data_IF_544369015216
#
_entry.id   IF_544369015216
#
_cell.length_a   1.000
_cell.length_b   1.000
_cell.length_c   1.000
_cell.angle_alpha   90.00
_cell.angle_beta   90.00
_cell.angle_gamma   90.00
#
_symmetry.space_group_name_H-M   'P 1'
#
loop_
_entity.id
_entity.type
_entity.pdbx_description
1 polymer ?
#
# COMPACT_ATOMS: atom_id res chain seq x y z
N UNK A 1 -52.61 66.66 -42.02
CA UNK A 1 -53.75 65.43 -42.46
C UNK A 1 -52.62 64.46 -42.21
N UNK A 2 -52.65 63.44 -41.50
CA UNK A 2 -52.10 62.09 -41.19
C UNK A 2 -51.25 61.99 -39.51
N UNK A 3 -51.58 61.51 -38.84
CA UNK A 3 -51.24 60.90 -37.62
C UNK A 3 -49.84 59.92 -38.03
N UNK A 4 -48.77 59.86 -37.05
CA UNK A 4 -48.46 58.55 -36.85
C UNK A 4 -47.66 58.62 -36.12
N UNK A 5 -47.90 57.67 -34.55
CA UNK A 5 -47.41 57.81 -33.29
C UNK A 5 -45.95 57.04 -33.44
N UNK A 6 -45.47 57.96 -32.28
CA UNK A 6 -44.52 56.71 -32.08
C UNK A 6 -44.56 55.48 -31.04
N UNK A 7 -43.80 54.93 -30.93
CA UNK A 7 -43.93 53.24 -30.32
C UNK A 7 -42.66 53.25 -29.98
N UNK A 8 -41.89 54.00 -28.61
CA UNK A 8 -40.69 53.18 -28.15
C UNK A 8 -40.98 51.77 -27.30
N UNK A 9 -40.03 50.98 -28.53
CA UNK A 9 -39.98 50.00 -28.02
C UNK A 9 -38.83 49.25 -27.11
N UNK A 10 -38.83 49.20 -26.29
CA UNK A 10 -38.10 48.96 -25.18
C UNK A 10 -37.28 47.32 -25.43
N UNK A 11 -35.75 47.56 -25.84
CA UNK A 11 -34.66 46.37 -25.52
C UNK A 11 -34.77 46.12 -24.21
N UNK A 12 -35.30 45.19 -23.64
CA UNK A 12 -34.67 44.40 -22.56
C UNK A 12 -33.85 43.87 -22.90
N UNK A 13 -31.97 44.02 -22.54
CA UNK A 13 -31.28 43.27 -22.59
C UNK A 13 -31.45 42.23 -22.02
N UNK A 14 -31.98 40.74 -21.86
CA UNK A 14 -32.00 39.93 -20.38
C UNK A 14 -30.08 39.57 -20.92
N UNK A 15 -29.21 40.12 -19.91
CA UNK A 15 -28.04 39.78 -19.63
C UNK A 15 -28.01 38.53 -18.57
N UNK A 16 -28.04 36.87 -19.39
CA UNK A 16 -28.01 35.59 -19.10
C UNK A 16 -26.77 35.56 -18.80
N UNK A 17 -26.13 36.14 -17.51
CA UNK A 17 -25.19 35.26 -16.72
C UNK A 17 -24.93 33.58 -16.46
N UNK A 18 -24.60 33.08 -17.53
CA UNK A 18 -24.36 31.59 -16.79
C UNK A 18 -23.58 32.00 -16.11
N UNK A 19 -23.57 31.41 -14.75
CA UNK A 19 -22.63 31.20 -13.85
C UNK A 19 -22.27 29.98 -13.95
N UNK A 20 -21.24 29.57 -14.47
CA UNK A 20 -20.24 28.73 -15.01
C UNK A 20 -19.54 28.26 -13.38
N UNK A 21 -20.60 27.50 -12.67
CA UNK A 21 -19.76 26.98 -10.74
C UNK A 21 -18.57 26.47 -11.17
N UNK A 22 -17.64 26.62 -11.13
CA UNK A 22 -16.40 26.12 -10.68
C UNK A 22 -16.84 25.26 -9.70
N UNK A 23 -16.34 23.45 -10.82
CA UNK A 23 -16.22 22.56 -10.41
C UNK A 23 -15.26 22.56 -8.79
N UNK A 24 -16.33 21.16 -8.15
CA UNK A 24 -15.53 21.22 -6.77
C UNK A 24 -13.86 20.67 -6.90
N UNK A 25 -13.15 21.29 -6.10
CA UNK A 25 -11.84 21.22 -6.18
C UNK A 25 -11.77 19.45 -5.66
N UNK A 26 -12.81 19.12 -4.98
CA UNK A 26 -12.38 17.59 -4.32
C UNK A 26 -13.88 16.62 -4.18
N UNK A 27 -13.98 16.11 -4.74
CA UNK A 27 -14.90 15.07 -4.57
C UNK A 27 -15.11 13.83 -3.43
N UNK A 28 -16.49 13.34 -3.44
CA UNK A 28 -16.40 11.77 -2.59
C UNK A 28 -15.95 10.99 -3.34
N UNK A 29 -14.86 10.62 -1.98
CA UNK A 29 -14.58 8.88 -3.03
C UNK A 29 -15.63 8.00 -3.40
N UNK A 30 -15.15 7.32 -4.58
CA UNK A 30 -16.07 6.41 -5.53
C UNK A 30 -15.52 5.29 -5.14
N UNK A 31 -16.14 4.01 -4.64
CA UNK A 31 -15.22 2.79 -4.49
C UNK A 31 -16.54 1.43 -5.60
N UNK A 32 -15.45 0.75 -6.45
CA UNK A 32 -16.14 -0.14 -6.90
C UNK A 32 -15.22 -0.96 -7.17
N UNK A 33 -15.64 -2.52 -7.52
CA UNK A 33 -15.29 -4.03 -7.95
C UNK A 33 -15.05 -4.19 -9.23
N UNK A 34 -13.65 -4.97 -9.60
CA UNK A 34 -13.35 -5.16 -10.97
C UNK A 34 -14.17 -6.81 -10.94
N UNK A 35 -14.23 -7.85 -11.92
CA UNK A 35 -14.74 -9.05 -11.97
C UNK A 35 -14.08 -9.96 -11.60
N UNK A 36 -12.24 -9.74 -11.79
CA UNK A 36 -11.69 -10.37 -10.62
C UNK A 36 -11.51 -10.14 -9.12
N UNK A 37 -12.65 -9.83 -8.66
CA UNK A 37 -12.23 -9.24 -7.10
C UNK A 37 -11.93 -8.14 -6.89
N UNK A 38 -10.88 -7.71 -7.67
CA UNK A 38 -9.96 -6.24 -6.93
C UNK A 38 -10.68 -5.30 -6.25
N UNK A 39 -10.63 -4.88 -5.56
CA UNK A 39 -11.16 -3.63 -5.05
C UNK A 39 -10.57 -2.23 -5.66
N UNK A 40 -11.50 -1.09 -6.18
CA UNK A 40 -10.61 0.02 -6.36
C UNK A 40 -11.47 1.35 -5.90
N UNK A 41 -10.55 2.59 -5.08
CA UNK A 41 -11.03 3.38 -4.80
C UNK A 41 -10.60 4.97 -5.41
N UNK A 42 -11.22 5.49 -6.14
CA UNK A 42 -10.94 7.05 -6.70
C UNK A 42 -11.74 7.81 -5.47
N UNK A 43 -10.58 9.01 -5.62
CA UNK A 43 -10.94 10.37 -4.81
C UNK A 43 -10.62 11.68 -5.66
N UNK A 44 -11.34 12.39 -6.68
CA UNK A 44 -10.81 13.24 -7.07
C UNK A 44 -10.45 14.60 -6.34
N UNK A 45 -9.37 14.74 -6.84
CA UNK A 45 -8.70 16.16 -6.17
C UNK A 45 -7.75 16.73 -7.23
N UNK A 46 -8.74 17.66 -7.66
CA UNK A 46 -7.71 18.65 -8.98
C UNK A 46 -6.94 20.05 -8.18
N UNK A 47 -6.83 19.86 -7.17
CA UNK A 47 -5.91 21.13 -6.34
C UNK A 47 -4.60 21.12 -7.09
N UNK A 48 -3.95 20.10 -7.96
CA UNK A 48 -2.50 20.00 -8.28
C UNK A 48 -2.47 19.01 -9.55
N UNK A 49 -1.75 19.10 -10.79
CA UNK A 49 -2.17 18.41 -11.68
C UNK A 49 -1.24 17.26 -11.76
N UNK A 50 -0.93 16.51 -10.99
CA UNK A 50 -0.81 15.35 -10.18
C UNK A 50 -1.99 14.13 -9.31
N UNK A 51 -1.10 12.80 -9.03
CA UNK A 51 -1.86 11.53 -8.64
C UNK A 51 -0.72 11.13 -8.31
N UNK A 52 -1.60 10.60 -6.94
CA UNK A 52 -0.86 8.91 -6.36
C UNK A 52 -2.14 7.87 -6.55
N UNK A 53 -1.09 7.11 -7.28
CA UNK A 53 -1.48 5.99 -7.24
C UNK A 53 -0.82 4.80 -6.55
N UNK A 54 -2.07 4.13 -5.47
CA UNK A 54 -1.50 3.32 -4.61
C UNK A 54 -1.51 1.35 -4.47
N UNK A 55 -1.48 0.44 -4.64
CA UNK A 55 -1.24 -0.49 -4.70
C UNK A 55 -1.15 -1.40 -2.96
N UNK A 56 -2.53 -1.71 -2.33
CA UNK A 56 -2.63 -2.18 -1.01
C UNK A 56 -2.90 -3.28 -1.12
N UNK A 57 -2.19 -4.42 -0.71
CA UNK A 57 -2.30 -5.98 -0.50
C UNK A 57 -2.66 -5.89 0.57
N UNK A 58 -4.01 -6.85 0.70
CA UNK A 58 -4.03 -7.18 2.51
C UNK A 58 -3.39 -8.37 2.95
N UNK A 59 -1.85 -8.07 3.21
CA UNK A 59 -1.23 -9.24 3.80
C UNK A 59 0.23 -8.42 4.44
N UNK A 60 0.80 -8.75 5.65
CA UNK A 60 1.69 -8.62 6.18
C UNK A 60 2.29 -9.60 6.74
N UNK A 61 3.38 -9.30 8.03
CA UNK A 61 4.31 -10.13 8.63
C UNK A 61 3.27 -10.98 9.53
N UNK A 62 1.75 -10.26 9.93
CA UNK A 62 0.97 -11.24 10.61
C UNK A 62 0.32 -12.60 10.08
N UNK A 63 0.82 -12.55 8.28
CA UNK A 63 0.14 -13.75 7.94
C UNK A 63 1.30 -14.65 7.88
N UNK A 64 2.75 -14.87 8.24
CA UNK A 64 3.64 -15.09 8.17
C UNK A 64 3.47 -16.76 9.19
N UNK A 65 4.49 -17.67 9.02
CA UNK A 65 4.56 -18.56 9.52
C UNK A 65 6.31 -18.55 10.64
N UNK A 66 5.91 -19.66 11.39
CA UNK A 66 7.82 -19.78 12.43
C UNK A 66 8.36 -20.37 11.06
N UNK A 67 9.71 -19.80 11.45
CA UNK A 67 10.81 -20.59 10.21
C UNK A 67 10.87 -19.76 9.12
N UNK A 68 9.74 -18.75 8.48
CA UNK A 68 9.85 -17.65 7.55
C UNK A 68 9.54 -16.60 8.09
N UNK A 69 9.80 -15.95 9.12
CA UNK A 69 8.97 -14.28 9.47
C UNK A 69 10.49 -13.54 8.69
N UNK A 70 9.52 -12.27 8.18
CA UNK A 70 10.38 -11.14 7.49
C UNK A 70 9.81 -11.85 5.55
N UNK A 71 9.41 -12.58 5.41
CA UNK A 71 9.13 -13.16 3.60
C UNK A 71 8.36 -12.12 3.40
N UNK A 72 7.36 -11.61 4.27
CA UNK A 72 6.61 -10.55 3.43
C UNK A 72 7.09 -8.83 3.19
N UNK A 73 8.13 -9.16 4.12
CA UNK A 73 9.38 -7.45 3.67
C UNK A 73 10.19 -8.14 2.72
N UNK A 74 11.07 -9.63 2.72
CA UNK A 74 11.55 -10.05 1.59
C UNK A 74 11.04 -9.48 0.26
N UNK A 75 9.91 -10.02 0.30
CA UNK A 75 8.80 -10.17 -1.09
C UNK A 75 8.83 -8.55 -1.31
N UNK A 76 8.40 -7.55 -0.70
CA UNK A 76 8.12 -5.82 -1.15
C UNK A 76 9.35 -5.54 -1.97
N UNK A 77 10.42 -6.33 -1.24
CA UNK A 77 11.62 -5.72 -1.86
C UNK A 77 11.89 -6.82 -3.56
N UNK A 78 11.32 -7.94 -3.33
CA UNK A 78 11.47 -8.69 -4.73
C UNK A 78 10.46 -8.21 -5.19
N UNK A 79 9.18 -7.62 -5.19
CA UNK A 79 8.70 -6.74 -6.27
C UNK A 79 9.89 -6.16 -7.23
N UNK A 80 10.38 -5.25 -6.79
CA UNK A 80 11.25 -4.27 -7.71
C UNK A 80 12.24 -5.03 -8.35
N UNK A 81 12.33 -6.65 -8.22
CA UNK A 81 13.67 -6.98 -8.90
C UNK A 81 13.05 -7.48 -10.17
N UNK A 82 11.69 -7.53 -11.18
CA UNK A 82 11.39 -7.21 -12.43
C UNK A 82 10.14 -8.22 -12.67
N UNK A 83 9.98 -8.49 -13.92
CA UNK A 83 8.83 -8.91 -14.27
C UNK A 83 9.29 -9.64 -15.73
N UNK A 84 8.91 -10.38 -17.03
CA UNK A 84 8.71 -10.74 -18.16
C UNK A 84 8.85 -9.28 -19.14
N UNK A 85 8.33 -8.27 -18.63
CA UNK A 85 8.61 -7.28 -19.42
C UNK A 85 9.12 -5.80 -18.54
N UNK A 86 9.56 -5.83 -17.30
CA UNK A 86 10.60 -4.82 -16.86
C UNK A 86 11.30 -5.25 -15.93
N UNK A 87 12.98 -5.15 -16.39
CA UNK A 87 13.97 -6.00 -16.00
C UNK A 87 13.89 -5.41 -14.49
N UNK A 88 14.66 -6.40 -13.62
CA UNK A 88 15.24 -5.44 -12.29
C UNK A 88 16.08 -3.56 -12.43
N UNK A 89 15.10 -3.24 -11.27
CA UNK A 89 15.45 -1.74 -10.80
C UNK A 89 14.70 -0.86 -12.92
N UNK A 90 14.24 -1.40 -13.43
CA UNK A 90 13.86 -0.11 -14.59
C UNK A 90 12.53 -0.14 -13.95
N UNK A 91 11.67 -0.56 -12.85
CA UNK A 91 10.11 -0.22 -12.66
C UNK A 91 10.84 1.62 -12.16
N UNK A 92 11.72 1.33 -10.81
CA UNK A 92 11.83 2.63 -10.24
C UNK A 92 12.42 3.65 -11.37
N UNK A 93 13.07 3.31 -12.53
CA UNK A 93 13.74 4.12 -13.13
C UNK A 93 12.82 4.93 -14.34
N UNK A 94 11.61 4.16 -14.87
CA UNK A 94 10.68 4.21 -15.36
C UNK A 94 9.35 5.77 -14.82
N UNK A 95 9.35 4.78 -13.55
CA UNK A 95 8.44 6.00 -12.63
C UNK A 95 9.55 7.37 -12.59
N UNK A 96 10.39 7.41 -12.11
CA UNK A 96 11.46 8.28 -12.56
C UNK A 96 11.71 9.63 -13.47
N UNK A 97 11.58 8.71 -14.68
CA UNK A 97 12.05 9.14 -16.06
C UNK A 97 10.30 9.60 -16.70
N UNK A 98 9.40 9.48 -15.87
CA UNK A 98 8.29 10.24 -15.77
C UNK A 98 7.59 10.78 -14.89
N UNK A 99 8.83 11.48 -14.49
CA UNK A 99 8.47 12.75 -13.17
C UNK A 99 7.72 12.10 -11.61
N UNK A 100 8.24 10.94 -11.73
CA UNK A 100 7.32 10.34 -10.55
C UNK A 100 8.15 10.16 -9.13
N UNK A 101 7.81 9.86 -8.02
CA UNK A 101 8.36 9.51 -7.13
C UNK A 101 7.63 7.89 -6.74
N UNK A 102 8.68 6.69 -5.66
CA UNK A 102 7.75 5.87 -5.64
C UNK A 102 7.94 5.04 -4.23
N UNK A 103 7.66 4.39 -3.55
CA UNK A 103 8.48 3.36 -2.41
C UNK A 103 7.19 2.72 -2.29
N UNK A 104 7.62 1.58 -1.27
CA UNK A 104 6.68 0.87 -0.56
C UNK A 104 6.79 0.24 0.81
N UNK A 105 6.35 -0.45 1.22
CA UNK A 105 6.18 -0.33 2.91
C UNK A 105 5.12 -1.86 3.31
N UNK A 106 6.00 -2.72 4.15
CA UNK A 106 5.60 -3.54 4.96
C UNK A 106 5.23 -3.38 6.02
N UNK A 107 3.72 -3.86 6.81
CA UNK A 107 3.25 -3.47 7.99
C UNK A 107 3.09 -4.96 8.73
N UNK A 108 2.09 -5.25 10.00
CA UNK A 108 1.75 -6.54 10.84
C UNK A 108 0.84 -6.98 9.46
N UNK A 109 -0.29 -5.94 9.15
CA UNK A 109 -1.24 -6.22 8.38
C UNK A 109 -1.57 -6.44 6.78
N UNK A 110 -0.25 -5.27 6.19
CA UNK A 110 -0.59 -5.23 4.80
C UNK A 110 0.53 -4.77 4.48
N UNK A 111 0.85 -5.10 2.88
CA UNK A 111 2.09 -4.72 2.10
C UNK A 111 1.34 -3.41 1.03
N UNK A 112 1.88 -1.97 1.39
CA UNK A 112 1.64 -1.29 0.49
C UNK A 112 2.35 -0.61 -1.10
N UNK A 113 2.13 0.04 -1.77
CA UNK A 113 3.28 0.20 -2.94
C UNK A 113 2.58 1.21 -3.34
N UNK A 114 3.62 2.84 -3.68
CA UNK A 114 2.58 3.75 -4.29
C UNK A 114 3.73 4.57 -4.95
N UNK A 115 3.14 5.37 -6.01
CA UNK A 115 3.52 6.16 -6.93
C UNK A 115 3.11 7.76 -6.71
N UNK A 116 3.75 8.62 -6.70
CA UNK A 116 3.28 9.99 -7.19
C UNK A 116 3.35 10.59 -8.36
N UNK A 117 3.04 11.14 -8.91
CA UNK A 117 3.12 11.45 -10.42
C UNK A 117 2.31 12.13 -11.22
N UNK A 118 2.44 12.84 -12.08
CA UNK A 118 1.60 13.74 -13.11
C UNK A 118 0.86 13.27 -13.34
N UNK A 119 -0.67 13.81 -13.36
CA UNK A 119 -1.94 13.06 -13.51
C UNK A 119 -2.22 12.72 -14.81
N UNK A 120 -1.58 12.81 -16.26
CA UNK A 120 -1.44 12.69 -17.49
C UNK A 120 -0.25 11.17 -17.30
N UNK A 121 0.03 10.65 -16.52
CA UNK A 121 0.79 9.79 -16.33
C UNK A 121 0.82 8.46 -15.48
N UNK A 122 -0.40 8.97 -14.69
CA UNK A 122 -1.39 7.89 -14.30
C UNK A 122 -1.25 6.74 -14.87
N UNK A 123 -1.87 6.36 -16.23
CA UNK A 123 -1.70 5.30 -17.00
C UNK A 123 -0.65 4.33 -17.06
N UNK A 124 0.65 5.13 -17.39
CA UNK A 124 1.53 4.75 -17.40
C UNK A 124 2.05 3.79 -16.35
N UNK A 125 1.96 4.20 -14.81
CA UNK A 125 2.07 3.56 -13.23
C UNK A 125 1.04 2.78 -13.03
N UNK A 126 -0.38 3.36 -13.32
CA UNK A 126 -1.33 1.95 -13.18
C UNK A 126 -0.74 0.37 -14.00
N UNK A 127 -0.14 0.35 -15.41
CA UNK A 127 -0.42 -0.42 -15.60
C UNK A 127 1.37 -1.22 -15.57
N UNK A 128 2.43 -0.08 -15.60
CA UNK A 128 3.75 -0.99 -14.49
C UNK A 128 3.28 -2.23 -13.40
N UNK A 129 2.10 -1.19 -12.62
CA UNK A 129 1.82 -1.88 -11.01
C UNK A 129 1.32 -2.80 -11.34
N UNK A 130 0.30 -3.15 -12.85
CA UNK A 130 -0.49 -4.29 -12.97
C UNK A 130 0.76 -5.43 -13.81
N UNK A 131 1.64 -5.27 -14.30
CA UNK A 131 2.48 -6.10 -14.84
C UNK A 131 2.89 -6.34 -13.69
N UNK A 132 3.58 -5.83 -12.66
CA UNK A 132 4.45 -6.18 -11.32
C UNK A 132 3.68 -7.08 -10.39
N UNK A 133 2.24 -6.60 -10.20
CA UNK A 133 1.36 -7.62 -9.47
C UNK A 133 1.19 -8.90 -10.42
N UNK A 134 0.80 -9.36 -11.21
CA UNK A 134 0.44 -10.33 -12.03
C UNK A 134 1.87 -11.42 -12.15
N UNK A 135 2.99 -10.26 -12.59
CA UNK A 135 3.85 -11.33 -13.50
C UNK A 135 5.23 -11.29 -12.71
N UNK A 136 5.78 -10.73 -11.71
CA UNK A 136 6.58 -10.50 -11.13
C UNK A 136 7.65 -12.32 -10.99
N UNK A 137 8.68 -12.02 -11.38
CA UNK A 137 10.13 -12.87 -11.54
C UNK A 137 11.02 -12.62 -11.55
N UNK A 138 11.77 -12.82 -10.45
CA UNK A 138 13.12 -12.93 -10.37
C UNK A 138 14.15 -14.45 -10.48
N UNK A 139 15.36 -14.03 -10.66
CA UNK A 139 16.30 -15.48 -10.46
C UNK A 139 16.52 -15.68 -9.18
N UNK A 140 17.11 -16.55 -8.41
CA UNK A 140 17.42 -16.87 -7.17
C UNK A 140 18.74 -16.32 -6.56
N UNK A 141 19.72 -16.18 -7.84
CA UNK A 141 20.69 -15.41 -7.30
C UNK A 141 20.20 -13.81 -6.84
N UNK A 142 19.26 -13.40 -7.84
CA UNK A 142 18.59 -11.97 -7.36
C UNK A 142 18.26 -11.79 -5.70
N UNK A 143 17.32 -12.94 -5.59
CA UNK A 143 16.95 -13.06 -4.11
C UNK A 143 17.74 -13.27 -2.92
N UNK A 144 19.28 -13.91 -3.25
CA UNK A 144 20.04 -14.03 -2.54
C UNK A 144 20.81 -12.68 -2.25
N UNK A 145 20.97 -11.64 -3.53
CA UNK A 145 21.78 -10.49 -3.37
C UNK A 145 20.71 -9.75 -2.19
N UNK A 146 19.40 -9.86 -2.59
CA UNK A 146 18.71 -8.91 -1.84
C UNK A 146 18.41 -9.03 -0.38
N UNK A 147 18.33 -10.36 -0.29
CA UNK A 147 18.05 -10.95 1.38
C UNK A 147 19.19 -10.13 2.21
N UNK A 148 20.87 -10.38 1.65
CA UNK A 148 21.67 -9.67 2.32
C UNK A 148 21.31 -8.47 2.48
N UNK A 149 20.95 -7.47 1.56
CA UNK A 149 20.47 -6.30 1.54
C UNK A 149 19.62 -6.32 2.76
N UNK A 150 18.59 -6.91 2.93
CA UNK A 150 17.37 -6.61 3.92
C UNK A 150 18.07 -7.45 5.26
N UNK A 151 19.10 -8.27 5.58
CA UNK A 151 20.00 -8.26 6.62
C UNK A 151 21.03 -6.92 6.80
N UNK A 152 21.44 -6.20 6.07
CA UNK A 152 22.01 -5.16 6.43
C UNK A 152 21.22 -4.29 7.09
N UNK A 153 19.90 -4.22 6.46
CA UNK A 153 18.81 -3.41 6.92
C UNK A 153 17.92 -3.32 8.21
N UNK A 154 18.21 -4.74 8.58
CA UNK A 154 18.18 -4.80 10.02
C UNK A 154 19.00 -4.96 11.09
N UNK A 155 20.50 -4.74 10.48
CA UNK A 155 21.15 -4.00 11.73
C UNK A 155 21.48 -2.92 11.49
N UNK A 156 20.80 -2.36 10.74
CA UNK A 156 21.28 -0.51 10.86
C UNK A 156 19.61 -0.08 11.41
N UNK A 157 18.44 -0.58 11.10
CA UNK A 157 17.16 -0.35 11.48
C UNK A 157 16.87 -1.00 12.82
N UNK A 158 17.06 -2.02 13.32
CA UNK A 158 17.18 -2.31 14.72
C UNK A 158 17.66 -3.18 15.37
N UNK A 159 18.74 -3.87 15.27
CA UNK A 159 19.78 -4.25 16.13
C UNK A 159 20.87 -3.50 16.52
N UNK A 160 21.24 -2.34 15.60
CA UNK A 160 22.11 -1.12 15.96
C UNK A 160 21.32 0.19 16.97
N UNK A 161 20.21 0.03 17.22
CA UNK A 161 19.58 0.74 17.53
C UNK A 161 18.89 0.44 19.07
N UNK A 162 19.05 0.64 19.82
CA UNK A 162 18.30 0.14 21.07
C UNK A 162 17.49 1.16 21.59
N UNK A 163 16.92 1.87 20.86
CA UNK A 163 15.39 2.00 21.22
C UNK A 163 14.65 0.78 20.52
N UNK A 164 14.87 0.69 18.90
CA UNK A 164 14.08 -0.41 18.10
C UNK A 164 14.28 -1.87 18.57
N UNK A 165 15.28 -1.96 19.24
CA UNK A 165 15.71 -3.41 19.79
C UNK A 165 14.65 -3.54 20.63
N UNK A 166 14.76 -2.96 21.58
CA UNK A 166 13.65 -2.41 23.22
C UNK A 166 12.19 -3.03 22.63
N UNK A 167 11.51 -2.35 21.62
CA UNK A 167 10.06 -1.95 21.02
C UNK A 167 10.14 -3.63 20.31
N UNK A 168 11.11 -4.13 19.73
CA UNK A 168 10.99 -5.72 19.34
C UNK A 168 10.76 -6.70 20.22
N UNK A 169 11.57 -6.60 21.95
CA UNK A 169 11.48 -7.23 22.48
C UNK A 169 10.37 -7.32 23.39
N UNK A 170 9.84 -5.93 23.36
CA UNK A 170 8.97 -5.65 24.03
C UNK A 170 7.82 -6.20 23.73
N UNK A 171 7.44 -6.24 22.13
CA UNK A 171 6.27 -6.47 21.10
C UNK A 171 6.24 -8.16 21.52
N UNK A 172 7.50 -8.79 21.21
CA UNK A 172 7.85 -10.38 21.34
C UNK A 172 7.04 -10.72 22.56
N UNK A 173 7.80 -10.11 24.14
CA UNK A 173 7.33 -10.43 25.43
C UNK A 173 5.78 -10.17 25.77
N UNK A 174 4.90 -8.68 24.91
CA UNK A 174 3.53 -8.80 24.70
C UNK A 174 2.78 -9.98 24.57
N UNK A 175 3.57 -10.45 23.25
CA UNK A 175 2.54 -11.20 23.04
C UNK A 175 2.94 -13.10 23.06
N UNK A 176 2.25 -13.94 23.42
CA UNK A 176 2.62 -15.06 23.68
C UNK A 176 1.99 -16.16 22.26
N UNK A 177 0.72 -15.90 21.85
CA UNK A 177 0.08 -16.73 20.60
C UNK A 177 0.11 -15.37 19.19
N UNK A 178 -0.13 -14.24 19.30
CA UNK A 178 -0.30 -13.88 18.29
C UNK A 178 0.89 -13.58 17.51
N UNK A 179 0.99 -13.65 16.35
CA UNK A 179 1.58 -13.05 15.36
C UNK A 179 2.24 -11.54 15.22
N UNK A 180 1.53 -10.76 15.99
CA UNK A 180 1.82 -9.54 15.81
C UNK A 180 3.56 -9.74 16.98
N UNK A 181 3.85 -10.68 17.63
CA UNK A 181 5.06 -10.47 18.54
C UNK A 181 6.08 -10.76 17.33
N UNK A 182 6.17 -11.05 16.08
CA UNK A 182 7.18 -11.12 15.26
C UNK A 182 7.38 -9.88 14.39
N UNK A 183 8.72 -9.56 14.31
CA UNK A 183 8.98 -8.07 13.96
C UNK A 183 8.50 -8.33 12.26
N UNK A 184 8.70 -7.18 11.68
CA UNK A 184 8.28 -7.65 10.33
C UNK A 184 9.33 -7.69 9.47
N UNK A 185 10.64 -6.91 9.52
CA UNK A 185 11.77 -7.41 9.06
C UNK A 185 11.72 -8.86 9.23
N UNK A 186 11.34 -9.58 10.52
CA UNK A 186 11.77 -10.91 10.83
C UNK A 186 12.80 -11.15 11.27
N UNK A 187 12.78 -12.27 12.11
CA UNK A 187 14.09 -12.92 12.62
C UNK A 187 15.43 -13.04 12.05
N UNK A 188 16.67 -12.31 12.78
CA UNK A 188 17.84 -12.95 11.36
C UNK A 188 17.99 -14.41 11.81
N UNK A 189 18.06 -15.54 12.10
CA UNK A 189 18.12 -16.56 11.88
C UNK A 189 16.76 -16.92 10.98
N UNK A 190 15.65 -16.45 10.80
CA UNK A 190 14.67 -16.89 9.70
C UNK A 190 15.20 -15.97 8.58
N UNK A 191 15.73 -15.08 8.81
CA UNK A 191 16.24 -14.23 7.41
C UNK A 191 17.86 -15.10 7.06
N UNK A 192 18.52 -15.83 7.73
CA UNK A 192 19.80 -16.68 7.61
C UNK A 192 19.05 -17.81 6.47
N UNK A 193 18.22 -18.50 7.08
CA UNK A 193 17.61 -19.52 6.27
C UNK A 193 16.56 -19.29 5.38
N UNK A 194 16.05 -17.96 4.84
CA UNK A 194 14.94 -17.96 3.70
C UNK A 194 15.32 -18.40 2.37
N UNK A 195 14.68 -19.01 1.96
CA UNK A 195 14.74 -19.93 1.03
C UNK A 195 14.12 -18.71 -0.72
N UNK A 196 14.00 -18.48 -1.62
CA UNK A 196 13.76 -18.13 -2.85
C UNK A 196 12.26 -18.67 -3.27
N UNK A 197 12.31 -19.73 -2.13
CA UNK A 197 10.50 -20.76 -2.58
C UNK A 197 9.96 -20.30 -1.93
N UNK A 198 10.06 -19.56 -0.30
CA UNK A 198 9.28 -19.40 0.57
C UNK A 198 8.60 -17.70 -0.15
N UNK A 199 9.20 -17.18 -0.85
CA UNK A 199 8.87 -15.68 -1.22
C UNK A 199 7.55 -15.75 -2.16
N UNK A 200 8.26 -17.06 -3.16
CA UNK A 200 7.34 -17.41 -4.74
C UNK A 200 6.02 -17.88 -4.01
N UNK A 201 6.14 -18.78 -2.75
CA UNK A 201 5.12 -19.26 -2.14
C UNK A 201 3.99 -18.15 -1.37
N UNK A 202 5.12 -17.43 -0.71
CA UNK A 202 4.39 -16.17 -0.23
C UNK A 202 3.12 -15.19 -1.49
N UNK A 203 3.79 -14.96 -2.11
CA UNK A 203 3.74 -14.03 -3.73
C UNK A 203 2.22 -15.32 -4.20
N UNK A 204 2.73 -16.27 -4.48
CA UNK A 204 1.58 -17.12 -5.09
C UNK A 204 0.34 -17.26 -4.48
N UNK A 205 0.78 -17.23 -2.89
CA UNK A 205 -0.25 -17.25 -1.65
C UNK A 205 -1.44 -16.25 -2.16
N UNK A 206 -0.81 -14.70 -1.97
CA UNK A 206 -1.70 -13.91 -1.23
C UNK A 206 -1.54 -12.64 -2.24
N UNK A 207 -0.78 -12.52 -3.19
CA UNK A 207 -0.75 -11.41 -4.37
C UNK A 207 -2.19 -11.87 -5.48
N UNK A 208 -2.99 -11.72 -5.01
CA UNK A 208 -4.75 -12.21 -5.41
C UNK A 208 -5.44 -10.83 -6.11
N UNK A 209 -5.72 -10.93 -6.82
CA UNK A 209 -6.51 -9.90 -6.83
C UNK A 209 -7.92 -9.21 -6.12
N UNK A 210 -8.44 -10.27 -5.45
CA UNK A 210 -9.20 -10.13 -4.64
C UNK A 210 -9.10 -9.49 -3.34
N UNK A 211 -7.57 -10.13 -2.89
CA UNK A 211 -6.42 -9.50 -1.57
C UNK A 211 -5.92 -7.71 -1.64
N UNK A 212 -6.31 -7.70 -2.86
CA UNK A 212 -5.86 -5.83 -2.88
C UNK A 212 -6.67 -5.21 -3.30
N UNK A 213 -6.58 -3.70 -2.72
CA UNK A 213 -7.21 -2.67 -3.49
C UNK A 213 -6.34 -1.78 -4.28
N UNK A 214 -6.88 -1.21 -5.13
CA UNK A 214 -5.92 -0.02 -5.82
C UNK A 214 -6.57 0.98 -5.43
N UNK A 215 -5.78 2.06 -5.00
CA UNK A 215 -6.42 3.66 -4.34
C UNK A 215 -5.67 4.63 -5.19
N UNK A 216 -6.53 5.53 -5.72
CA UNK A 216 -6.22 6.73 -6.83
C UNK A 216 -7.09 7.78 -6.27
N UNK A 217 -5.95 8.99 -5.80
CA UNK A 217 -5.92 10.02 -5.41
C UNK A 217 -5.51 11.44 -6.43
N UNK A 218 -6.40 12.37 -6.47
CA UNK A 218 -5.57 13.18 -7.50
C UNK A 218 -6.38 13.39 -8.63
N UNK A 219 -5.94 14.86 -9.22
CA UNK A 219 -6.46 15.34 -10.81
C UNK A 219 -6.89 14.49 -11.57
N UNK A 220 -7.95 13.67 -11.21
CA UNK A 220 -8.71 12.39 -12.72
C UNK A 220 -10.07 12.51 -12.74
N UNK A 221 -10.15 11.55 -13.37
CA UNK A 221 -12.01 11.34 -13.97
C UNK A 221 -12.12 9.68 -13.37
N UNK A 222 -13.38 9.22 -12.72
CA UNK A 222 -13.50 8.24 -11.95
C UNK A 222 -13.86 7.16 -13.25
N UNK A 223 -14.19 7.83 -14.01
CA UNK A 223 -14.84 7.33 -15.53
C UNK A 223 -13.44 6.49 -16.01
N UNK A 224 -12.58 7.71 -16.52
CA UNK A 224 -11.21 7.17 -16.72
C UNK A 224 -10.56 6.18 -16.17
N UNK A 225 -10.38 6.57 -14.87
CA UNK A 225 -9.68 5.46 -13.73
C UNK A 225 -10.20 4.18 -14.09
N UNK A 226 -11.40 4.11 -14.09
CA UNK A 226 -12.04 2.58 -14.01
C UNK A 226 -12.09 2.01 -15.20
N UNK A 227 -11.65 2.97 -16.86
CA UNK A 227 -11.57 2.12 -17.15
C UNK A 227 -9.95 1.41 -17.68
N UNK A 228 -9.01 2.33 -16.69
CA UNK A 228 -7.72 1.61 -16.63
C UNK A 228 -7.58 0.86 -16.16
N UNK A 229 -8.40 0.78 -14.90
CA UNK A 229 -8.95 -0.25 -13.89
C UNK A 229 -8.99 -1.48 -14.62
N UNK A 230 -9.78 -1.84 -15.13
CA UNK A 230 -10.17 -2.78 -15.46
C UNK A 230 -9.43 -3.34 -17.37
N UNK A 231 -8.88 -2.45 -18.02
CA UNK A 231 -7.88 -2.80 -18.91
C UNK A 231 -6.51 -3.22 -18.46
N UNK A 232 -6.21 -2.75 -17.46
CA UNK A 232 -5.03 -3.17 -16.92
C UNK A 232 -4.94 -4.18 -15.35
N UNK A 233 -5.75 -4.03 -14.63
CA UNK A 233 -5.72 -5.21 -13.16
C UNK A 233 -7.35 -6.03 -13.53
N UNK A 234 -7.93 -5.36 -14.85
CA UNK A 234 -8.85 -6.44 -14.64
C UNK A 234 -8.71 -7.61 -15.72
N UNK A 235 -7.52 -7.84 -16.28
CA UNK A 235 -7.11 -8.95 -16.97
C UNK A 235 -6.98 -10.21 -16.36
N UNK A 236 -5.88 -9.98 -15.25
CA UNK A 236 -5.78 -10.76 -14.33
C UNK A 236 -6.50 -11.32 -13.49
N UNK A 237 -5.75 -12.91 -13.77
CA UNK A 237 -6.59 -14.01 -13.27
C UNK A 237 -7.19 -13.88 -12.07
N UNK A 238 -8.43 -14.43 -11.89
CA UNK A 238 -9.25 -14.36 -10.19
C UNK A 238 -8.56 -15.58 -9.65
N UNK A 239 -8.36 -15.45 -8.10
CA UNK A 239 -8.22 -16.39 -7.41
C UNK A 239 -8.55 -16.45 -6.18
N UNK A 240 -9.04 -17.43 -5.77
CA UNK A 240 -9.29 -17.37 -4.40
C UNK A 240 -8.47 -17.19 -2.92
N UNK A 241 -8.66 -16.01 -2.24
CA UNK A 241 -8.33 -15.45 -1.23
C UNK A 241 -7.89 -16.87 0.11
N UNK A 242 -7.01 -17.08 0.80
CA UNK A 242 -6.70 -18.04 1.82
C UNK A 242 -7.73 -17.70 3.40
N UNK A 243 -8.23 -18.61 3.64
CA UNK A 243 -8.52 -18.26 4.70
C UNK A 243 -7.67 -18.31 5.70
N UNK A 244 -8.12 -17.15 6.52
CA UNK A 244 -7.27 -16.71 8.13
C UNK A 244 -7.50 -17.60 9.08
N UNK A 245 -6.99 -18.64 9.88
CA UNK A 245 -7.29 -18.90 10.85
C UNK A 245 -6.99 -17.92 12.08
N UNK A 246 -8.19 -17.80 13.07
CA UNK A 246 -8.07 -17.10 14.38
C UNK A 246 -7.03 -17.08 14.52
N UNK A 247 -5.85 -16.17 15.30
CA UNK A 247 -4.86 -16.09 16.16
C UNK A 247 -5.01 -15.22 17.11
N UNK A 248 -5.70 -15.49 18.36
CA UNK A 248 -6.09 -14.53 19.12
C UNK A 248 -4.88 -14.98 20.31
N UNK A 249 -4.76 -13.75 20.93
CA UNK A 249 -4.12 -13.55 21.97
C UNK A 249 -4.49 -13.91 23.23
N UNK A 250 -4.16 -14.68 24.23
CA UNK A 250 -5.00 -15.17 25.49
C UNK A 250 -4.44 -14.12 26.53
N UNK A 251 -5.52 -14.37 27.26
CA UNK A 251 -5.20 -13.13 28.69
C UNK A 251 -3.70 -13.06 29.63
N UNK A 252 -3.28 -11.90 29.64
CA UNK A 252 -2.39 -11.64 30.47
C UNK A 252 -2.37 -12.06 31.51
N UNK A 253 -2.09 -13.04 32.55
CA UNK A 253 -2.13 -13.10 33.75
C UNK A 253 -0.85 -12.88 34.75
N UNK A 254 -0.40 -12.00 34.49
CA UNK A 254 0.73 -10.85 35.24
C UNK A 254 1.47 -10.10 34.29
N UNK A 255 2.03 -9.53 35.21
CA UNK A 255 3.30 -8.48 34.75
C UNK A 255 4.73 -9.21 34.16
N UNK A 256 5.13 -9.07 32.94
CA UNK A 256 6.06 -9.22 32.24
C UNK A 256 7.02 -8.03 32.64
N UNK A 257 8.47 -8.17 32.55
CA UNK A 257 9.28 -7.92 32.76
C UNK A 257 10.21 -7.94 32.14
N UNK A 258 11.00 -7.27 30.95
CA UNK A 258 12.28 -7.91 30.53
C UNK A 258 13.57 -6.71 30.39
N UNK A 259 14.74 -6.95 30.17
CA UNK A 259 15.97 -5.93 30.67
C UNK A 259 16.39 -6.24 29.36
N UNK A 260 16.67 -5.32 28.40
CA UNK A 260 17.49 -5.11 27.02
C UNK A 260 18.83 -4.65 27.16
N UNK A 261 19.98 -5.00 26.87
CA UNK A 261 21.11 -4.44 27.00
C UNK A 261 22.16 -4.23 25.70
N UNK A 262 22.07 -3.03 25.26
CA UNK A 262 22.51 -2.34 23.64
C UNK A 262 23.03 -1.05 24.40
N UNK A 263 24.50 -1.16 22.78
CA UNK A 263 25.04 0.57 23.24
C UNK A 263 24.29 1.50 23.23
N UNK A 264 24.14 2.34 24.20
CA UNK A 264 23.30 3.39 24.28
C UNK A 264 23.58 4.46 25.15
N UNK A 265 23.88 5.70 25.05
CA UNK A 265 23.87 7.04 26.15
C UNK A 265 23.50 7.01 27.26
N UNK A 266 21.48 6.98 26.83
CA UNK A 266 20.36 6.73 27.90
C UNK A 266 19.85 5.48 28.10
N UNK A 267 19.35 5.10 29.63
CA UNK A 267 18.61 4.27 29.66
C UNK A 267 17.23 4.45 29.26
N UNK A 268 16.40 3.76 28.67
CA UNK A 268 15.00 3.87 28.07
C UNK A 268 13.79 2.94 28.93
N UNK A 269 13.08 3.32 28.92
CA UNK A 269 11.50 3.02 29.62
C UNK A 269 10.62 2.49 28.95
N UNK A 270 10.20 1.59 28.51
CA UNK A 270 9.26 1.18 27.80
C UNK A 270 7.55 0.53 28.86
N UNK A 271 6.37 0.95 28.49
CA UNK A 271 5.42 0.31 29.32
C UNK A 271 4.69 -0.24 28.05
N UNK A 272 3.80 -1.21 28.32
CA UNK A 272 2.57 -1.85 27.61
C UNK A 272 1.51 -2.16 28.19
N UNK A 273 0.18 -1.50 27.85
CA UNK A 273 -0.74 -2.19 28.66
C UNK A 273 -1.81 -2.89 27.31
N UNK A 274 -2.53 -3.95 27.40
CA UNK A 274 -2.92 -4.38 26.41
C UNK A 274 -4.89 -3.72 27.05
N UNK A 275 -5.28 -3.17 25.94
CA UNK A 275 -6.69 -2.59 26.25
C UNK A 275 -7.76 -3.44 24.86
N UNK A 276 -8.89 -3.18 24.58
CA UNK A 276 -9.84 -3.38 24.16
C UNK A 276 -9.14 -2.78 22.79
N UNK A 277 -9.43 -3.58 21.72
CA UNK A 277 -9.32 -3.57 20.17
C UNK A 277 -10.41 -2.47 19.87
N UNK A 278 -9.96 -1.50 18.74
CA UNK A 278 -11.11 -0.68 17.95
C UNK A 278 -12.16 -1.69 17.34
N UNK A 279 -13.58 -1.16 17.73
CA UNK A 279 -14.53 -2.41 16.91
C UNK A 279 -15.11 -1.81 15.86
N UNK A 280 -14.83 -0.25 15.62
CA UNK A 280 -15.18 0.25 14.46
C UNK A 280 -16.07 2.27 15.19
N UNK A 281 -16.44 2.72 13.91
CA UNK A 281 -17.15 4.08 14.42
C UNK A 281 -18.69 3.59 14.66
N UNK A 282 -18.67 4.37 16.29
CA UNK A 282 -19.96 4.54 16.78
C UNK A 282 -21.33 5.44 15.74
N UNK A 283 -21.87 4.21 14.59
CA UNK A 283 -22.53 4.86 13.38
C UNK A 283 -23.58 5.76 14.57
N UNK A 284 -23.64 7.05 14.32
CA UNK A 284 -24.66 7.73 14.85
C UNK A 284 -26.03 7.62 14.80
#
# INVERSE_FOLDING_TARGET
MNRLMRKLCGWSLAFWTALSGAAPLTEPPTQFQLANGMNVIVQPDRRAPTAVHMLWVRVGSMDEVDGTSGVAHVLEHMLFKGTPSVAAGEFSRRVAALGGRENAFTSKDYTGYFQQIPAHRLPDVMKLEADRFANNRWPDAEFRKELEVVKEERRLRTDDSPRALLFEQLEAAQYVASPYRRPIIGWMEDLDTLEPNDARAFYRQWYVPANATVVVVGDVQVAQVRQWAQRFYGSIPARAVPARKPREEPPQRGLRRLEVKAPAEQAYVAMAFKVPAFQGFQTP
#
